data_IF_576842386044
#
_entry.id   IF_576842386044
#
_cell.length_a   1.000
_cell.length_b   1.000
_cell.length_c   1.000
_cell.angle_alpha   90.00
_cell.angle_beta   90.00
_cell.angle_gamma   90.00
#
_symmetry.space_group_name_H-M   'P 1'
#
loop_
_entity.id
_entity.type
_entity.pdbx_description
1 polymer ?
#
# COMPACT_ATOMS: atom_id res chain seq x y z
N UNK A 1 -30.39 -8.63 -22.69
CA UNK A 1 -28.81 -8.64 -22.46
C UNK A 1 -28.07 -7.43 -23.13
N UNK A 2 -27.14 -7.09 -21.99
CA UNK A 2 -26.09 -6.01 -22.49
C UNK A 2 -24.80 -6.22 -21.75
N UNK A 3 -24.09 -6.88 -21.17
CA UNK A 3 -22.60 -7.28 -20.97
C UNK A 3 -21.83 -5.82 -21.24
N UNK A 4 -21.50 -5.39 -20.26
CA UNK A 4 -20.32 -3.99 -20.02
C UNK A 4 -19.20 -4.47 -18.65
N UNK A 5 -18.45 -5.06 -19.09
CA UNK A 5 -17.17 -5.53 -18.94
C UNK A 5 -16.99 -4.59 -17.23
N UNK A 6 -16.56 -5.62 -16.26
CA UNK A 6 -16.08 -5.54 -15.23
C UNK A 6 -14.56 -4.41 -15.70
N UNK A 7 -14.72 -3.36 -15.68
CA UNK A 7 -13.32 -2.94 -15.58
C UNK A 7 -12.35 -3.39 -14.38
N UNK A 8 -11.68 -4.02 -15.17
CA UNK A 8 -10.22 -4.00 -14.18
C UNK A 8 -9.63 -2.83 -13.48
N UNK A 9 -10.14 -2.01 -12.31
CA UNK A 9 -9.64 -1.19 -11.81
C UNK A 9 -8.12 -1.49 -11.55
N UNK A 10 -7.33 -1.34 -12.05
CA UNK A 10 -5.85 -1.32 -12.14
C UNK A 10 -6.10 0.43 -11.20
N UNK A 11 -6.43 0.47 -10.43
CA UNK A 11 -6.78 1.77 -9.38
C UNK A 11 -5.53 2.44 -9.48
N UNK A 12 -6.06 3.75 -9.92
CA UNK A 12 -4.86 5.07 -10.40
C UNK A 12 -3.99 4.77 -8.99
N UNK A 13 -3.06 4.95 -9.35
CA UNK A 13 -1.80 4.74 -8.15
C UNK A 13 -0.98 6.25 -7.35
N UNK A 14 -1.99 7.33 -7.54
CA UNK A 14 -1.61 8.26 -7.19
C UNK A 14 -2.10 8.05 -6.07
N UNK A 15 -1.00 9.23 -5.60
CA UNK A 15 -0.84 9.63 -3.91
C UNK A 15 -1.90 10.53 -3.63
N UNK A 16 -2.68 10.02 -2.65
CA UNK A 16 -4.01 10.91 -2.30
C UNK A 16 -3.33 12.45 -1.70
N UNK A 17 -3.99 13.39 -1.74
CA UNK A 17 -3.61 14.38 -1.59
C UNK A 17 -3.87 14.81 -0.17
N UNK A 18 -2.19 15.79 0.81
CA UNK A 18 -2.28 15.34 2.16
C UNK A 18 -1.53 14.46 2.23
N UNK A 19 -1.47 13.01 1.96
CA UNK A 19 -0.63 11.95 2.37
C UNK A 19 0.94 12.29 3.19
N UNK A 20 0.90 11.94 4.11
CA UNK A 20 2.53 11.99 5.00
C UNK A 20 3.47 10.90 4.99
N UNK A 21 2.43 9.81 4.91
CA UNK A 21 2.94 8.36 5.21
C UNK A 21 1.64 7.77 4.24
N UNK A 22 3.14 6.34 3.41
CA UNK A 22 2.75 5.23 2.76
C UNK A 22 3.48 4.14 3.86
N UNK A 23 1.73 3.67 3.37
CA UNK A 23 2.64 1.66 4.70
C UNK A 23 2.01 0.45 3.21
N UNK A 24 2.67 -0.39 3.43
CA UNK A 24 2.80 -1.53 3.17
C UNK A 24 2.76 -2.39 3.59
N UNK A 25 1.70 -3.46 3.75
CA UNK A 25 1.27 -4.77 4.28
C UNK A 25 1.58 -5.54 3.68
N UNK A 26 1.97 -6.56 4.09
CA UNK A 26 2.38 -8.04 3.36
C UNK A 26 2.21 -9.34 4.83
N UNK A 27 1.52 -9.79 4.22
CA UNK A 27 0.92 -11.29 4.90
C UNK A 27 0.97 -12.88 3.92
N UNK A 28 1.69 -13.76 5.06
CA UNK A 28 1.58 -15.31 4.36
C UNK A 28 1.07 -15.77 5.52
N UNK A 29 -0.33 -16.26 5.22
CA UNK A 29 -1.02 -17.98 6.29
C UNK A 29 -0.88 -18.70 5.63
N UNK A 30 0.37 -19.71 5.85
CA UNK A 30 0.51 -21.36 5.80
C UNK A 30 0.31 -22.01 7.01
N UNK A 31 0.06 -23.52 6.89
CA UNK A 31 -1.25 -24.46 8.16
C UNK A 31 -0.06 -24.16 9.18
N UNK A 32 1.39 -23.88 9.23
CA UNK A 32 2.38 -23.39 10.53
C UNK A 32 2.15 -22.36 11.40
N UNK A 33 1.82 -21.30 10.57
CA UNK A 33 1.96 -19.99 11.18
C UNK A 33 1.30 -18.79 10.28
N UNK A 34 1.10 -17.73 10.83
CA UNK A 34 1.05 -16.55 10.09
C UNK A 34 2.33 -15.91 10.19
N UNK A 35 2.60 -14.97 9.26
CA UNK A 35 3.75 -13.90 8.94
C UNK A 35 3.12 -12.66 8.65
N UNK A 36 3.07 -11.32 9.65
CA UNK A 36 2.19 -10.16 9.04
C UNK A 36 3.63 -9.17 9.11
N UNK A 37 3.79 -8.39 8.17
CA UNK A 37 4.48 -7.16 8.47
C UNK A 37 3.98 -6.43 7.58
N UNK A 38 4.59 -5.01 8.26
CA UNK A 38 4.35 -3.82 8.18
C UNK A 38 5.22 -2.93 7.77
N UNK A 39 5.35 -1.96 6.90
CA UNK A 39 6.50 -1.04 6.32
C UNK A 39 5.58 0.35 6.05
N UNK A 40 5.97 0.99 7.17
CA UNK A 40 5.73 2.35 7.04
C UNK A 40 6.93 3.30 6.82
N UNK A 41 6.40 4.10 5.70
CA UNK A 41 7.67 5.43 4.85
C UNK A 41 6.63 6.76 4.78
N UNK A 42 7.69 7.79 5.59
CA UNK A 42 7.25 8.95 5.78
C UNK A 42 7.21 9.50 4.10
N UNK A 43 6.34 10.25 3.05
CA UNK A 43 6.03 11.15 2.13
C UNK A 43 7.06 12.46 2.41
N UNK A 44 7.74 12.69 2.17
CA UNK A 44 8.32 13.88 2.22
C UNK A 44 6.93 14.70 1.12
N UNK A 45 6.89 15.91 1.75
CA UNK A 45 6.25 17.03 1.27
C UNK A 45 6.88 17.86 -0.26
N UNK A 46 8.50 16.98 -0.23
CA UNK A 46 8.89 17.70 -1.40
C UNK A 46 10.28 17.29 -1.43
N UNK A 47 11.21 16.85 -2.06
CA UNK A 47 11.12 17.00 -3.81
C UNK A 47 9.83 16.41 -4.53
N UNK A 48 10.09 15.22 -3.74
CA UNK A 48 8.98 13.99 -4.54
C UNK A 48 8.51 12.63 -3.80
N UNK A 49 7.11 13.49 -3.58
CA UNK A 49 6.39 12.15 -2.43
C UNK A 49 6.21 10.36 -3.76
N UNK A 50 6.15 11.04 -4.73
CA UNK A 50 5.95 9.44 -5.50
C UNK A 50 7.21 8.64 -6.04
N UNK A 51 8.16 9.46 -5.52
CA UNK A 51 9.84 8.92 -5.92
C UNK A 51 9.49 8.32 -4.29
N UNK A 52 9.51 8.68 -3.10
CA UNK A 52 9.63 8.46 -2.43
C UNK A 52 8.83 6.48 -2.21
N UNK A 53 7.52 6.65 -2.78
CA UNK A 53 6.30 5.33 -3.04
C UNK A 53 6.85 4.51 -3.75
N UNK A 54 7.38 4.98 -4.92
CA UNK A 54 8.59 4.27 -5.34
C UNK A 54 9.10 3.55 -5.05
N UNK A 55 10.73 4.38 -4.20
CA UNK A 55 11.16 3.79 -3.27
C UNK A 55 11.07 2.65 -1.83
N UNK A 56 9.60 2.92 -1.22
CA UNK A 56 8.65 1.82 -0.45
C UNK A 56 8.33 0.68 -1.31
N UNK A 57 7.61 0.96 -2.49
CA UNK A 57 6.92 -0.15 -3.23
C UNK A 57 7.90 -1.02 -3.29
N UNK A 58 9.42 -0.43 -4.00
CA UNK A 58 10.42 -1.48 -3.80
C UNK A 58 10.97 -2.32 -2.79
N UNK A 59 11.13 -1.70 -1.67
CA UNK A 59 11.67 -2.12 -0.25
C UNK A 59 10.24 -3.49 0.05
N UNK A 60 9.27 -3.15 -0.10
CA UNK A 60 7.76 -4.56 0.20
C UNK A 60 8.44 -5.32 -0.76
N UNK A 61 8.51 -4.90 -2.19
CA UNK A 61 8.64 -5.96 -3.09
C UNK A 61 9.61 -7.01 -2.63
N UNK A 62 10.84 -6.77 -2.38
CA UNK A 62 12.13 -7.75 -1.66
C UNK A 62 11.47 -8.49 -0.76
N UNK A 63 10.90 -7.98 0.04
CA UNK A 63 10.00 -8.58 1.19
C UNK A 63 9.22 -9.82 0.49
N UNK A 64 8.27 -9.55 -0.54
CA UNK A 64 7.52 -10.41 -0.82
C UNK A 64 8.65 -11.55 -1.87
N UNK A 65 9.48 -11.26 -2.24
CA UNK A 65 10.13 -12.23 -2.85
C UNK A 65 10.87 -13.32 -1.92
N UNK A 66 11.02 -12.57 -0.78
CA UNK A 66 11.70 -13.56 0.31
C UNK A 66 10.59 -14.04 0.92
N UNK A 67 9.64 -13.62 1.16
CA UNK A 67 8.34 -14.89 1.57
C UNK A 67 8.16 -15.89 0.29
N UNK A 68 8.07 -15.44 -1.20
CA UNK A 68 7.98 -16.05 -2.00
C UNK A 68 8.97 -17.55 -1.81
N UNK A 69 10.44 -16.95 -1.94
CA UNK A 69 11.24 -17.84 -1.78
C UNK A 69 11.16 -18.74 -0.93
N UNK A 70 11.23 -18.45 0.42
CA UNK A 70 10.69 -19.04 1.34
C UNK A 70 9.81 -20.49 2.07
N UNK A 71 8.65 -19.79 1.19
CA UNK A 71 7.41 -20.75 0.84
C UNK A 71 6.86 -20.64 -0.33
N UNK A 72 6.92 -21.24 -1.28
CA UNK A 72 6.70 -20.68 -2.47
C UNK A 72 5.19 -21.40 -2.82
N UNK A 73 4.81 -22.36 -2.16
CA UNK A 73 3.40 -22.60 -2.75
C UNK A 73 2.35 -21.99 -1.26
N UNK A 74 2.58 -20.89 -0.66
CA UNK A 74 2.13 -20.63 0.27
C UNK A 74 1.85 -18.68 -0.51
N UNK A 75 -0.17 -18.89 -0.59
CA UNK A 75 0.26 -17.63 -1.38
C UNK A 75 0.25 -16.11 -0.30
N UNK A 76 1.45 -15.05 -0.83
CA UNK A 76 1.89 -13.53 -0.02
C UNK A 76 0.16 -12.91 -0.38
N UNK A 77 -0.40 -12.10 0.50
CA UNK A 77 -1.05 -10.77 0.64
C UNK A 77 -0.18 -9.59 0.32
N UNK A 78 -0.87 -8.92 -0.42
CA UNK A 78 0.37 -7.57 -0.54
C UNK A 78 -1.17 -6.44 -0.20
N UNK A 79 -1.32 -5.51 0.42
CA UNK A 79 -1.49 -4.03 0.70
C UNK A 79 -0.92 -3.24 0.80
N UNK A 80 -1.65 -1.54 0.49
CA UNK A 80 -0.95 -0.44 0.17
C UNK A 80 -2.17 0.43 0.89
N UNK A 81 -1.74 1.41 2.06
CA UNK A 81 -2.05 2.44 2.38
C UNK A 81 -1.47 3.81 2.66
N UNK A 82 -2.77 4.80 2.71
CA UNK A 82 -1.95 5.94 2.87
C UNK A 82 -2.31 6.49 4.09
N UNK A 83 -1.92 7.57 5.18
CA UNK A 83 -2.34 8.42 6.32
C UNK A 83 -3.35 10.18 5.75
N UNK A 84 -3.95 9.94 5.14
CA UNK A 84 -4.54 11.18 4.35
C UNK A 84 -3.96 12.47 5.61
N UNK A 85 -4.03 12.83 6.25
CA UNK A 85 -3.21 13.61 7.46
C UNK A 85 -3.02 14.88 5.75
N UNK A 86 -4.05 15.72 6.06
CA UNK A 86 -3.84 17.09 5.33
C UNK A 86 -3.22 18.00 6.56
N UNK A 87 -1.88 18.56 6.57
CA UNK A 87 -1.18 18.99 7.77
C UNK A 87 -1.91 20.44 7.83
N UNK A 88 -2.88 20.81 8.72
CA UNK A 88 -3.68 21.95 9.35
C UNK A 88 -5.22 21.99 8.73
N UNK A 89 -5.77 20.81 8.27
CA UNK A 89 -7.32 20.23 8.52
C UNK A 89 -7.41 20.50 9.60
N UNK A 90 -8.52 20.36 10.28
CA UNK A 90 -8.94 20.54 11.77
C UNK A 90 -9.87 19.12 11.65
N UNK A 91 -9.67 17.98 12.22
CA UNK A 91 -10.40 16.88 12.69
C UNK A 91 -11.93 17.24 13.38
N UNK A 92 -12.96 16.83 12.96
CA UNK A 92 -13.40 16.08 11.96
C UNK A 92 -13.80 17.16 10.62
N UNK A 93 -13.21 16.46 9.36
CA UNK A 93 -13.92 17.29 8.41
C UNK A 93 -15.55 16.96 8.10
N UNK A 94 -16.14 17.71 8.72
CA UNK A 94 -17.42 17.46 8.73
C UNK A 94 -18.01 17.81 7.33
N UNK A 95 -18.58 16.65 6.24
CA UNK A 95 -19.19 17.58 5.08
C UNK A 95 -20.76 17.99 5.75
N UNK A 96 -21.25 19.27 5.05
CA UNK A 96 -22.74 19.99 5.21
C UNK A 96 -22.85 19.10 4.23
#
# INVERSE_FOLDING_TARGET
MRGTSLRKDNGDMSIPQGAHKVNYYISQYAEDGSVESALSFSLPLEPDPELTDRAAAAAAQGIVDTFKAAHPHVPVRVGRGYDCKVPGAPWPSNPA
#
